data_IF_440300803958
#
_entry.id   IF_440300803958
#
_cell.length_a   1.000
_cell.length_b   1.000
_cell.length_c   1.000
_cell.angle_alpha   90.00
_cell.angle_beta   90.00
_cell.angle_gamma   90.00
#
_symmetry.space_group_name_H-M   'P 1'
#
loop_
_entity.id
_entity.type
_entity.pdbx_description
1 polymer ?
#
# COMPACT_ATOMS: atom_id res chain seq x y z
N UNK A 1 -5.13 -42.13 10.62
CA UNK A 1 -5.55 -41.04 9.91
C UNK A 1 -6.48 -39.90 11.36
N UNK A 2 -6.14 -38.46 12.09
CA UNK A 2 -7.54 -38.49 12.98
C UNK A 2 -8.64 -38.29 12.01
N UNK A 3 -10.00 -38.86 12.47
CA UNK A 3 -10.96 -38.95 11.67
C UNK A 3 -11.53 -37.29 11.38
N UNK A 4 -11.22 -36.20 12.04
CA UNK A 4 -11.61 -34.80 10.84
C UNK A 4 -10.41 -34.50 9.77
N UNK A 5 -9.41 -35.39 9.43
CA UNK A 5 -8.64 -35.29 8.47
C UNK A 5 -9.68 -36.23 7.76
N UNK A 6 -9.79 -37.26 7.78
CA UNK A 6 -10.52 -38.10 6.83
C UNK A 6 -11.61 -37.69 6.46
N UNK A 7 -12.57 -36.65 6.91
CA UNK A 7 -13.77 -35.96 6.55
C UNK A 7 -13.01 -35.33 5.07
N UNK A 8 -12.03 -34.67 5.21
CA UNK A 8 -11.43 -34.30 3.81
C UNK A 8 -10.33 -34.75 2.84
N UNK A 9 -11.04 -35.82 3.00
CA UNK A 9 -10.32 -36.61 2.22
C UNK A 9 -11.11 -36.40 0.91
N UNK A 10 -10.62 -36.12 -0.70
CA UNK A 10 -11.40 -36.15 -1.81
C UNK A 10 -12.22 -37.23 -2.09
N UNK A 11 -13.54 -37.59 -2.11
CA UNK A 11 -13.90 -38.87 -3.32
C UNK A 11 -13.15 -39.37 -4.73
N UNK A 12 -12.44 -38.04 -5.33
CA UNK A 12 -12.16 -38.24 -6.71
C UNK A 12 -10.33 -38.86 -6.13
N UNK A 13 -9.91 -39.09 -4.77
CA UNK A 13 -8.19 -40.17 -5.17
C UNK A 13 -9.24 -41.66 -4.99
N UNK A 14 -8.01 -41.68 -5.64
CA UNK A 14 -7.97 -43.99 -6.23
C UNK A 14 -7.54 -44.34 -4.63
N UNK A 15 -7.01 -43.72 -4.12
CA UNK A 15 -6.49 -44.28 -2.48
C UNK A 15 -7.16 -44.44 -1.82
N UNK A 16 -7.16 -44.64 -0.54
CA UNK A 16 -8.49 -44.62 0.57
C UNK A 16 -7.46 -44.02 1.74
N UNK A 17 -7.90 -43.54 2.95
CA UNK A 17 -7.34 -42.80 4.03
C UNK A 17 -6.89 -44.17 4.83
N UNK A 18 -6.60 -45.61 4.82
CA UNK A 18 -6.80 -46.24 5.05
C UNK A 18 -5.44 -46.85 4.61
N UNK A 19 -5.22 -46.74 3.42
CA UNK A 19 -4.05 -47.12 2.77
C UNK A 19 -2.75 -46.18 2.74
N UNK A 20 -2.74 -45.78 3.57
CA UNK A 20 -1.13 -44.78 3.44
C UNK A 20 -0.94 -44.17 5.21
N UNK A 21 0.18 -44.43 5.31
CA UNK A 21 0.65 -43.88 6.55
C UNK A 21 0.38 -42.52 6.69
N UNK A 22 0.29 -41.94 7.93
CA UNK A 22 0.49 -40.23 8.61
C UNK A 22 1.56 -39.13 8.05
N UNK A 23 2.87 -40.28 8.12
CA UNK A 23 3.86 -39.47 7.54
C UNK A 23 3.90 -39.43 5.67
N UNK A 24 3.14 -40.36 5.18
CA UNK A 24 3.27 -40.15 3.53
C UNK A 24 3.55 -39.04 2.82
N UNK A 25 4.54 -39.18 2.27
CA UNK A 25 4.95 -38.35 0.50
C UNK A 25 4.01 -37.90 -0.40
N UNK A 26 2.91 -39.44 -0.24
CA UNK A 26 1.79 -39.23 -1.35
C UNK A 26 1.29 -38.25 -1.24
N UNK A 27 0.66 -37.00 -2.66
CA UNK A 27 -0.03 -36.30 -2.86
C UNK A 27 -0.96 -36.96 -3.25
N UNK A 28 -2.22 -36.38 -2.57
CA UNK A 28 -3.81 -36.21 -2.69
C UNK A 28 -4.55 -35.55 -2.29
N UNK A 29 -5.47 -35.56 -2.89
CA UNK A 29 -6.48 -34.16 -3.19
C UNK A 29 -7.56 -34.44 -1.48
N UNK A 30 -7.16 -32.96 -1.56
CA UNK A 30 -8.03 -32.97 0.33
C UNK A 30 -8.89 -31.46 -0.51
N UNK A 31 -10.26 -31.96 0.29
CA UNK A 31 -11.54 -31.11 0.17
C UNK A 31 -11.94 -30.61 1.78
N UNK A 32 -11.49 -28.90 1.75
CA UNK A 32 -12.46 -28.20 2.70
C UNK A 32 -13.76 -28.00 3.28
N UNK A 33 -14.06 -27.42 3.97
CA UNK A 33 -15.89 -27.54 4.43
C UNK A 33 -16.23 -26.76 3.78
N UNK A 34 -15.86 -25.76 3.16
CA UNK A 34 -16.36 -24.94 1.86
C UNK A 34 -15.58 -24.98 1.11
N UNK A 35 -15.58 -26.43 0.18
CA UNK A 35 -15.53 -27.31 -0.92
C UNK A 35 -14.40 -26.93 -1.72
N UNK A 36 -13.45 -26.04 -0.70
CA UNK A 36 -12.17 -25.81 -1.91
C UNK A 36 -11.59 -27.34 -2.00
N UNK A 37 -11.35 -28.00 -3.10
CA UNK A 37 -10.23 -28.75 -3.57
C UNK A 37 -9.10 -28.24 -3.87
N UNK A 38 -8.09 -28.90 -3.31
CA UNK A 38 -6.17 -29.04 -3.42
C UNK A 38 -5.29 -30.26 -3.18
N UNK A 39 -4.63 -30.36 -4.32
CA UNK A 39 -3.54 -31.56 -3.86
C UNK A 39 -2.43 -30.99 -2.78
N UNK A 40 -2.30 -32.19 -1.68
CA UNK A 40 -1.11 -31.82 -0.98
C UNK A 40 -1.00 -33.22 -0.22
N UNK A 41 0.72 -33.32 0.06
CA UNK A 41 1.12 -34.45 0.75
C UNK A 41 0.41 -34.70 1.85
N UNK A 42 0.07 -36.36 2.38
CA UNK A 42 -0.69 -36.65 3.62
C UNK A 42 0.26 -35.89 5.09
N UNK A 43 1.63 -35.68 4.89
CA UNK A 43 2.72 -35.51 5.48
C UNK A 43 2.26 -34.42 5.94
N UNK A 44 1.76 -33.13 4.75
CA UNK A 44 1.65 -31.55 4.79
C UNK A 44 0.37 -31.50 5.74
N UNK A 45 -0.54 -32.44 5.67
CA UNK A 45 -1.86 -32.11 6.56
C UNK A 45 -1.92 -32.97 8.07
N UNK A 46 -1.32 -33.68 7.63
CA UNK A 46 -1.26 -34.97 9.54
C UNK A 46 0.14 -34.18 10.27
N UNK A 47 1.33 -33.96 9.90
CA UNK A 47 2.33 -33.92 10.71
C UNK A 47 2.51 -32.11 10.99
N UNK A 48 2.53 -31.83 9.64
CA UNK A 48 2.62 -30.07 9.47
C UNK A 48 1.38 -29.10 9.52
N UNK A 49 0.33 -30.20 9.64
CA UNK A 49 -1.28 -29.58 9.86
C UNK A 49 -1.62 -27.86 9.11
N UNK A 50 -0.76 -28.23 8.36
CA UNK A 50 -1.05 -27.12 6.71
C UNK A 50 -2.79 -27.05 6.64
N UNK A 51 -3.03 -25.74 6.43
CA UNK A 51 -4.56 -26.02 6.30
C UNK A 51 -5.25 -25.89 4.66
N UNK A 52 -6.31 -25.53 4.08
CA UNK A 52 -6.55 -25.27 2.68
C UNK A 52 -6.01 -24.17 2.28
N UNK A 53 -5.05 -23.75 1.29
CA UNK A 53 -4.58 -23.13 1.09
C UNK A 53 -5.53 -21.40 0.43
N UNK A 54 -6.22 -21.70 -0.06
CA UNK A 54 -7.01 -21.06 -0.48
C UNK A 54 -8.04 -20.16 0.76
N UNK A 55 -8.27 -20.94 1.84
CA UNK A 55 -9.10 -20.24 2.82
C UNK A 55 -7.98 -19.58 3.44
N UNK A 56 -6.56 -19.96 3.99
CA UNK A 56 -5.31 -19.02 4.52
C UNK A 56 -4.99 -18.10 3.09
N UNK A 57 -5.40 -17.94 2.60
CA UNK A 57 -4.95 -16.83 1.64
C UNK A 57 -3.26 -17.08 0.96
N UNK A 58 -2.94 -18.67 0.70
CA UNK A 58 -1.31 -18.61 0.85
C UNK A 58 -2.03 -19.27 -1.06
N UNK A 59 -2.95 -19.34 -1.71
CA UNK A 59 -3.51 -19.47 -3.46
C UNK A 59 -3.92 -18.80 -3.54
N UNK A 60 -4.46 -18.11 -5.09
CA UNK A 60 -5.50 -17.18 -5.45
C UNK A 60 -6.90 -18.48 -5.42
N UNK A 61 -8.08 -17.95 -5.35
CA UNK A 61 -9.10 -18.88 -6.26
C UNK A 61 -10.00 -17.35 -6.78
N UNK A 62 -10.01 -17.37 -8.19
CA UNK A 62 -10.79 -16.09 -8.86
C UNK A 62 -12.17 -16.65 -7.95
N UNK A 63 -12.98 -15.81 -7.79
CA UNK A 63 -14.22 -15.43 -7.00
C UNK A 63 -14.02 -15.82 -5.65
N UNK A 64 -13.28 -16.03 -5.09
CA UNK A 64 -13.06 -16.64 -3.28
C UNK A 64 -12.44 -15.41 -2.45
N UNK A 65 -11.20 -15.43 -3.45
CA UNK A 65 -9.97 -14.90 -2.09
C UNK A 65 -9.35 -14.07 -2.53
N UNK A 66 -9.33 -13.14 -4.34
CA UNK A 66 -8.80 -12.43 -5.27
C UNK A 66 -9.68 -11.19 -4.50
N UNK A 67 -8.59 -10.27 -5.15
CA UNK A 67 -8.57 -8.73 -4.90
C UNK A 67 -9.97 -8.21 -5.48
N UNK A 68 -10.52 -8.75 -6.92
CA UNK A 68 -11.10 -8.02 -7.20
C UNK A 68 -12.84 -8.53 -6.79
N UNK A 69 -12.69 -9.67 -6.14
CA UNK A 69 -14.00 -10.48 -5.43
C UNK A 69 -14.22 -9.31 -3.74
N UNK A 70 -12.65 -9.73 -3.26
CA UNK A 70 -13.03 -9.20 -1.75
C UNK A 70 -12.95 -7.75 -1.56
N UNK A 71 -12.60 -6.92 -2.56
CA UNK A 71 -11.74 -5.20 -2.23
C UNK A 71 -12.23 -4.79 -3.94
N UNK A 72 -13.51 -4.83 -4.36
CA UNK A 72 -14.02 -4.44 -5.68
C UNK A 72 -13.47 -3.09 -6.02
N UNK A 73 -13.93 -2.05 -5.02
CA UNK A 73 -13.46 -0.46 -5.27
C UNK A 73 -11.81 -0.24 -5.17
N UNK A 74 -11.17 -1.45 -4.48
CA UNK A 74 -9.70 -0.96 -4.51
C UNK A 74 -9.36 -1.66 -5.77
N UNK A 75 -9.92 -2.85 -6.40
CA UNK A 75 -9.54 -3.51 -7.99
C UNK A 75 -9.42 -2.47 -9.28
N UNK A 76 -10.94 -1.52 -8.78
CA UNK A 76 -11.30 -0.91 -9.54
C UNK A 76 -10.02 0.59 -9.51
N UNK A 77 -9.15 0.51 -9.00
CA UNK A 77 -8.17 1.53 -9.18
C UNK A 77 -6.46 0.44 -9.66
N UNK A 78 -6.78 -0.68 -10.29
CA UNK A 78 -5.46 -1.02 -10.64
C UNK A 78 -5.31 -0.56 -11.99
N UNK A 79 -4.44 -0.25 -12.07
CA UNK A 79 -3.46 0.44 -13.79
C UNK A 79 -3.35 -0.64 -14.72
N UNK A 80 -3.26 -0.55 -15.69
CA UNK A 80 -3.34 -1.33 -16.61
C UNK A 80 -1.83 -1.54 -17.12
N UNK A 81 -0.78 -1.08 -16.45
CA UNK A 81 0.81 -1.35 -16.48
C UNK A 81 0.84 -2.56 -16.03
N UNK A 82 0.34 -2.86 -15.11
CA UNK A 82 0.31 -4.11 -14.34
C UNK A 82 -0.14 -5.47 -15.44
N UNK A 83 -0.68 -5.28 -17.03
CA UNK A 83 -0.46 -6.13 -17.37
C UNK A 83 0.84 -7.00 -17.67
N UNK A 84 0.50 -8.58 -18.50
CA UNK A 84 -0.98 -9.21 -18.25
C UNK A 84 -1.64 -9.68 -16.21
N UNK A 85 -1.08 -9.22 -15.43
CA UNK A 85 -1.47 -9.14 -14.42
C UNK A 85 -2.49 -9.09 -13.82
N UNK A 86 -3.80 -9.63 -13.47
CA UNK A 86 -5.26 -9.20 -13.51
C UNK A 86 -5.50 -9.10 -11.90
N UNK A 87 -6.14 -8.55 -11.08
CA UNK A 87 -6.34 -8.38 -9.50
C UNK A 87 -7.49 -9.50 -9.41
N UNK A 88 -7.82 -10.56 -10.11
CA UNK A 88 -8.36 -12.03 -9.77
C UNK A 88 -7.20 -12.66 -9.82
N UNK A 89 -6.30 -12.89 -9.51
CA UNK A 89 -4.97 -13.47 -10.11
C UNK A 89 -4.14 -13.43 -8.81
N UNK A 90 -4.17 -12.34 -7.77
CA UNK A 90 -3.73 -11.88 -6.59
C UNK A 90 -4.73 -11.61 -5.71
N UNK A 91 -3.99 -12.24 -4.26
CA UNK A 91 -4.95 -11.74 -2.76
C UNK A 91 -4.59 -10.57 -2.39
N UNK A 92 -5.87 -10.25 -1.64
CA UNK A 92 -5.25 -9.09 -0.68
C UNK A 92 -4.10 -9.05 0.19
N UNK A 93 -3.59 -9.92 0.45
CA UNK A 93 -2.35 -9.97 1.70
C UNK A 93 -1.34 -9.99 0.55
N UNK A 94 -1.47 -10.38 -0.72
CA UNK A 94 -0.10 -10.40 -1.66
C UNK A 94 1.15 -9.40 -1.48
N UNK A 95 2.60 -9.84 -0.53
CA UNK A 95 3.08 -8.97 -0.84
C UNK A 95 4.26 -9.07 -1.90
N UNK A 96 3.07 -8.18 -2.59
CA UNK A 96 3.76 -8.04 -4.32
C UNK A 96 3.68 -6.41 -4.67
N UNK A 97 4.12 -5.72 -5.21
CA UNK A 97 4.01 -4.43 -5.72
C UNK A 97 2.89 -4.25 -6.97
N UNK A 98 2.17 -3.90 -6.89
CA UNK A 98 1.18 -3.44 -8.17
C UNK A 98 1.36 -1.90 -8.91
N UNK A 99 1.14 -1.59 -9.42
CA UNK A 99 0.57 -0.24 -10.14
C UNK A 99 -1.06 0.07 -9.96
N UNK A 100 -1.25 1.21 -8.78
CA UNK A 100 -2.64 1.62 -8.63
C UNK A 100 -2.78 3.26 -9.43
N UNK A 101 -3.68 3.63 -10.13
CA UNK A 101 -4.62 4.62 -10.49
C UNK A 101 -5.60 5.50 -10.04
N UNK A 102 -5.24 6.28 -9.37
CA UNK A 102 -6.22 7.21 -8.41
C UNK A 102 -7.57 7.62 -9.50
N UNK A 103 -8.82 7.03 -8.67
CA UNK A 103 -9.77 7.84 -9.40
C UNK A 103 -10.28 8.86 -8.80
N UNK A 104 -9.18 10.35 -8.09
CA UNK A 104 -9.52 11.11 -7.56
C UNK A 104 -8.61 12.55 -8.77
N UNK A 105 -7.78 12.01 -8.54
CA UNK A 105 -6.64 12.72 -9.40
C UNK A 105 -5.78 11.83 -10.66
N UNK A 106 -6.36 10.82 -10.77
CA UNK A 106 -5.77 10.05 -11.79
C UNK A 106 -4.05 9.77 -12.40
N UNK A 107 -3.55 10.22 -11.12
CA UNK A 107 -2.31 9.73 -10.66
C UNK A 107 -2.00 8.34 -10.38
N UNK A 108 -0.60 7.62 -10.86
CA UNK A 108 -0.49 6.58 -10.98
C UNK A 108 0.57 6.22 -10.14
N UNK A 109 0.80 5.02 -9.02
CA UNK A 109 1.71 4.90 -8.03
C UNK A 109 2.03 3.61 -7.88
N UNK A 110 3.09 3.19 -7.46
CA UNK A 110 3.39 1.51 -7.40
C UNK A 110 3.58 1.58 -5.34
N UNK A 111 2.71 0.41 -5.27
CA UNK A 111 2.69 0.19 -3.68
C UNK A 111 2.12 -1.21 -3.84
N UNK A 112 2.59 -1.94 -2.74
CA UNK A 112 2.40 -3.31 -2.27
C UNK A 112 0.66 -3.55 -1.98
N UNK A 113 0.20 -4.50 -2.58
CA UNK A 113 -1.12 -5.08 -2.62
C UNK A 113 -1.37 -5.06 -1.77
N UNK A 114 -1.18 -5.61 -0.62
CA UNK A 114 -1.58 -5.83 0.91
C UNK A 114 -1.50 -4.40 1.24
N UNK A 115 -0.36 -3.55 1.41
CA UNK A 115 -0.45 -2.36 1.66
C UNK A 115 -1.27 -1.31 1.00
N UNK A 116 -1.91 -1.36 -0.31
CA UNK A 116 -3.23 -0.61 -0.77
C UNK A 116 -4.47 -1.30 -0.13
N UNK A 117 -4.62 -2.60 -0.05
CA UNK A 117 -5.88 -3.15 0.51
C UNK A 117 -5.99 -2.96 2.14
N UNK A 118 -4.87 -2.71 3.06
CA UNK A 118 -4.98 -1.92 3.94
C UNK A 118 -5.19 -0.56 4.13
N UNK A 119 -5.92 -0.37 3.48
CA UNK A 119 -6.33 0.89 3.09
C UNK A 119 -5.27 2.42 3.36
N UNK A 120 -4.02 2.05 2.68
CA UNK A 120 -3.10 3.79 1.93
C UNK A 120 -3.92 4.13 1.05
N UNK A 121 -3.99 5.71 1.21
CA UNK A 121 -4.47 6.17 0.55
C UNK A 121 -3.65 6.72 -0.88
N UNK A 122 -3.95 7.27 -1.78
CA UNK A 122 -3.29 7.86 -2.78
C UNK A 122 -2.11 9.13 -2.40
N UNK A 123 -0.87 8.61 -2.68
CA UNK A 123 0.17 9.51 -2.07
C UNK A 123 0.00 11.04 -2.19
N UNK A 124 -0.53 11.06 -3.15
CA UNK A 124 -0.20 12.38 -4.03
C UNK A 124 -1.44 13.60 -3.52
N UNK A 125 -3.00 12.69 -3.28
CA UNK A 125 -3.77 13.31 -2.63
C UNK A 125 -3.98 13.12 -1.20
N UNK A 126 -3.26 11.98 -0.30
CA UNK A 126 -2.93 12.55 0.94
C UNK A 126 -1.49 13.62 1.24
N UNK A 127 -0.96 14.32 0.27
CA UNK A 127 -0.01 15.10 0.49
C UNK A 127 1.61 14.63 1.05
N UNK A 128 1.69 13.11 0.97
CA UNK A 128 2.77 12.39 0.85
C UNK A 128 3.80 12.79 -0.15
N UNK A 129 3.59 12.64 -1.56
CA UNK A 129 4.64 12.89 -2.05
C UNK A 129 3.89 14.39 -2.71
N UNK A 130 4.61 15.49 -2.48
CA UNK A 130 4.71 16.49 -2.91
C UNK A 130 5.13 16.68 -4.32
N UNK A 131 3.92 17.58 -5.19
CA UNK A 131 3.63 17.59 -6.50
C UNK A 131 3.36 19.17 -6.60
N UNK A 132 4.07 20.48 -6.70
CA UNK A 132 3.99 21.54 -7.72
C UNK A 132 2.96 21.76 -8.53
N UNK A 133 1.90 22.48 -8.18
CA UNK A 133 0.24 22.67 -8.83
C UNK A 133 -0.47 22.08 -8.34
N UNK A 134 -0.23 21.41 -7.25
CA UNK A 134 -1.34 20.26 -7.17
C UNK A 134 -1.65 20.28 -5.70
N UNK A 135 -0.49 20.01 -4.56
CA UNK A 135 -0.97 20.16 -3.65
C UNK A 135 0.03 20.67 -2.64
N UNK A 136 0.63 21.64 -3.24
CA UNK A 136 1.86 22.47 -2.60
C UNK A 136 0.55 23.61 -1.85
N UNK A 137 1.51 24.54 -1.01
CA UNK A 137 0.73 25.23 -0.01
C UNK A 137 -0.15 26.49 -0.89
N UNK A 138 0.45 26.86 -1.78
CA UNK A 138 -0.01 28.01 -2.80
C UNK A 138 -0.83 27.40 -3.89
N UNK A 139 -1.45 26.21 -3.74
CA UNK A 139 -2.39 25.92 -4.65
C UNK A 139 -3.31 25.36 -3.41
N UNK A 140 -3.30 24.67 -2.77
CA UNK A 140 -4.52 24.58 -1.73
C UNK A 140 -4.69 25.46 -0.57
N UNK A 141 -3.57 26.21 -0.49
CA UNK A 141 -4.24 27.24 0.76
C UNK A 141 -3.58 28.68 0.49
N UNK A 142 -4.22 29.13 -1.09
CA UNK A 142 -3.58 30.12 -1.63
C UNK A 142 -3.72 31.46 -0.86
N UNK A 143 -4.50 31.48 0.60
CA UNK A 143 -4.57 32.63 1.12
C UNK A 143 -3.76 32.48 2.45
N UNK A 144 -2.94 31.46 2.55
CA UNK A 144 -2.10 31.34 3.83
C UNK A 144 -0.63 31.95 2.85
N UNK A 145 -0.47 31.28 1.72
CA UNK A 145 0.71 31.46 1.30
C UNK A 145 0.75 33.07 0.59
N UNK A 146 -0.30 34.00 0.19
CA UNK A 146 -0.21 35.08 0.33
C UNK A 146 0.18 35.63 1.34
N UNK A 147 -0.14 35.58 2.17
CA UNK A 147 -0.19 36.34 3.90
C UNK A 147 1.56 36.11 4.12
N UNK A 148 2.40 35.20 3.87
CA UNK A 148 3.89 35.29 4.03
C UNK A 148 4.43 36.26 3.24
N UNK A 149 4.15 36.52 1.92
CA UNK A 149 4.26 37.79 0.88
C UNK A 149 4.17 39.11 1.49
N UNK A 150 3.43 38.97 1.75
CA UNK A 150 3.19 40.34 2.63
C UNK A 150 3.92 41.13 3.68
N UNK A 151 4.63 40.19 4.37
CA UNK A 151 5.04 40.25 5.56
C UNK A 151 6.20 40.17 5.04
N UNK A 152 7.07 40.01 4.44
CA UNK A 152 8.42 40.19 3.40
C UNK A 152 8.90 41.35 3.04
N UNK A 153 7.82 41.81 2.17
CA UNK A 153 7.48 43.14 1.42
C UNK A 153 7.43 44.11 2.57
N UNK A 154 6.41 44.03 3.47
CA UNK A 154 6.74 45.05 4.88
C UNK A 154 8.15 44.91 5.37
N UNK A 155 8.98 43.55 5.74
CA UNK A 155 10.05 44.18 6.60
C UNK A 155 11.41 44.89 5.08
N UNK A 156 11.14 44.67 4.21
CA UNK A 156 11.86 44.85 2.86
C UNK A 156 11.62 46.43 3.00
N UNK A 157 10.61 46.95 3.20
CA UNK A 157 10.84 48.71 2.98
C UNK A 157 10.94 48.92 4.35
N UNK A 158 10.45 48.53 5.36
CA UNK A 158 11.50 48.41 6.80
C UNK A 158 12.75 48.79 6.70
N UNK A 159 13.31 48.08 5.81
CA UNK A 159 15.41 48.06 5.86
C UNK A 159 15.86 49.13 4.96
N UNK A 160 14.82 49.32 4.05
CA UNK A 160 15.20 50.52 3.02
C UNK A 160 15.17 51.64 3.72
N UNK A 161 14.05 52.29 4.33
CA UNK A 161 13.90 53.23 5.17
C UNK A 161 15.02 53.61 6.50
N UNK A 162 15.39 52.52 7.22
CA UNK A 162 16.69 52.55 8.01
C UNK A 162 17.91 52.67 7.18
N UNK A 163 18.38 52.38 6.02
CA UNK A 163 19.09 52.83 5.19
C UNK A 163 19.38 53.94 4.46
N UNK A 164 18.44 54.54 4.26
CA UNK A 164 18.20 56.20 3.81
C UNK A 164 18.29 57.30 4.84
N UNK A 165 18.06 56.76 6.37
CA UNK A 165 18.35 57.61 7.40
C UNK A 165 19.90 57.13 7.44
N UNK A 166 20.55 56.46 7.60
CA UNK A 166 22.20 56.57 7.51
C UNK A 166 23.06 57.12 7.07
N UNK A 167 22.38 57.73 6.07
CA UNK A 167 23.40 58.15 4.59
C UNK A 167 23.38 59.56 4.49
N UNK A 168 22.66 59.74 5.55
CA UNK A 168 22.47 61.55 6.05
C UNK A 168 23.03 61.83 7.21
N UNK A 169 23.39 61.14 8.00
CA UNK A 169 24.50 61.66 9.09
C UNK A 169 26.23 60.98 9.22
N UNK A 170 26.86 61.81 8.11
CA UNK A 170 28.38 61.51 8.29
C UNK A 170 28.53 61.99 9.93
N UNK A 171 29.69 61.50 10.46
CA UNK A 171 30.49 61.79 11.42
C UNK A 171 29.83 61.31 12.95
N UNK A 172 30.49 60.07 13.16
CA UNK A 172 30.58 60.01 14.79
C UNK A 172 31.34 58.32 14.22
N UNK A 173 32.26 57.69 14.68
CA UNK A 173 32.59 56.55 14.63
C UNK A 173 32.39 55.76 15.74
N UNK A 174 31.69 55.13 15.84
CA UNK A 174 31.77 54.06 17.15
C UNK A 174 31.49 52.69 16.66
N UNK A 175 32.77 51.83 17.04
CA UNK A 175 32.15 50.06 16.74
C UNK A 175 31.56 49.70 17.50
N UNK A 176 30.90 48.84 16.62
CA UNK A 176 29.84 47.89 17.03
C UNK A 176 30.06 46.66 16.80
N UNK A 177 30.57 45.98 18.03
CA UNK A 177 31.07 44.58 17.81
C UNK A 177 29.55 43.60 17.97
N UNK A 178 29.46 42.98 16.64
CA UNK A 178 28.28 42.20 16.46
C UNK A 178 28.41 40.90 17.17
N UNK A 179 28.14 40.49 18.39
CA UNK A 179 28.49 39.24 19.01
C UNK A 179 27.35 37.85 18.65
N UNK A 180 27.51 37.09 17.76
CA UNK A 180 26.90 35.93 17.17
C UNK A 180 27.04 34.86 18.64
N UNK A 181 25.54 34.94 18.24
CA UNK A 181 24.73 33.47 18.43
C UNK A 181 23.63 32.50 17.51
#
# INVERSE_FOLDING_TARGET
>A
LEPLLAKQWSKKNKIKPTEVSIGSHKKVIWKCEKGHEWEAAVKSRTINKTGCPYCSHNKVLAGFNDLATLLPNIAAEWSDRNYPLLPTQVTVFANRKAWWKCKDCGREWNTLISTRSGGSKCPYCSGYIFLKGFNDLQTTHPEIASANTSFVNSASLHLSNVFLIISTSSSVSEEINICTL
#
